data_IF_924313899440
#
_entry.id   IF_924313899440
#
_cell.length_a   1.000
_cell.length_b   1.000
_cell.length_c   1.000
_cell.angle_alpha   90.00
_cell.angle_beta   90.00
_cell.angle_gamma   90.00
#
_symmetry.space_group_name_H-M   'P 1'
#
loop_
_entity.id
_entity.type
_entity.pdbx_description
1 polymer ?
#
# COMPACT_ATOMS: atom_id res chain seq x y z
N UNK A 1 -9.78 17.06 -19.62
CA UNK A 1 -10.54 17.06 -18.46
C UNK A 1 -10.61 17.92 -17.71
N UNK A 2 -10.23 17.15 -16.67
CA UNK A 2 -9.37 18.09 -14.86
C UNK A 2 -9.77 18.92 -14.94
N UNK A 3 -9.20 19.92 -15.33
CA UNK A 3 -8.31 21.19 -14.72
C UNK A 3 -9.89 22.47 -15.62
N UNK A 4 -10.05 21.86 -16.36
CA UNK A 4 -11.57 23.29 -16.80
C UNK A 4 -12.48 22.93 -16.06
N UNK A 5 -13.33 21.41 -15.41
CA UNK A 5 -13.65 21.65 -14.24
C UNK A 5 -13.91 22.45 -13.00
N UNK A 6 -12.20 22.00 -12.58
CA UNK A 6 -11.32 22.63 -11.16
C UNK A 6 -12.11 23.76 -10.64
N UNK A 7 -11.90 24.62 -12.17
CA UNK A 7 -11.69 26.42 -12.32
C UNK A 7 -13.14 26.85 -12.32
N UNK A 8 -14.46 26.19 -12.68
CA UNK A 8 -15.48 26.42 -12.97
C UNK A 8 -16.42 26.39 -11.49
N UNK A 9 -15.75 25.64 -10.86
CA UNK A 9 -16.30 25.03 -9.46
C UNK A 9 -16.13 25.26 -8.33
N UNK A 10 -14.78 26.24 -8.06
CA UNK A 10 -14.60 26.50 -6.83
C UNK A 10 -14.58 28.11 -6.99
N UNK A 11 -15.49 28.74 -6.17
CA UNK A 11 -14.97 30.25 -6.11
C UNK A 11 -13.25 30.53 -5.51
N UNK A 12 -12.88 31.90 -6.27
CA UNK A 12 -11.20 31.95 -6.22
C UNK A 12 -11.45 32.26 -4.19
N UNK A 13 -10.11 31.73 -3.89
CA UNK A 13 -9.79 31.67 -2.47
C UNK A 13 -9.51 33.22 -2.15
N UNK A 14 -8.98 33.81 -3.02
CA UNK A 14 -9.05 35.70 -2.86
C UNK A 14 -10.49 36.07 -2.72
N UNK A 15 -11.46 35.77 -3.23
CA UNK A 15 -12.92 36.18 -3.41
C UNK A 15 -13.61 35.53 -1.92
N UNK A 16 -13.52 34.47 -1.23
CA UNK A 16 -13.78 34.01 -0.03
C UNK A 16 -12.95 34.59 0.71
N UNK A 17 -11.87 34.92 0.50
CA UNK A 17 -10.84 35.65 1.94
C UNK A 17 -11.28 36.89 1.84
N UNK A 18 -11.84 37.67 0.68
CA UNK A 18 -12.53 39.17 1.18
C UNK A 18 -13.36 39.16 1.75
N UNK A 19 -14.20 38.42 1.84
CA UNK A 19 -15.68 37.71 2.50
C UNK A 19 -15.59 37.84 3.97
N UNK A 20 -14.57 37.51 4.16
CA UNK A 20 -13.49 37.00 5.82
C UNK A 20 -13.79 35.36 5.99
N UNK A 21 -14.49 34.28 4.51
CA UNK A 21 -14.32 33.34 4.46
C UNK A 21 -13.05 32.50 4.67
N UNK A 22 -13.22 31.02 4.72
CA UNK A 22 -12.08 30.08 4.59
C UNK A 22 -12.48 28.86 4.08
N UNK A 23 -11.75 29.02 2.81
CA UNK A 23 -11.65 27.71 1.87
C UNK A 23 -11.06 26.43 2.69
N UNK A 24 -12.29 25.24 2.82
CA UNK A 24 -11.98 24.06 3.20
C UNK A 24 -11.59 23.05 1.74
N UNK A 25 -10.51 22.82 1.37
CA UNK A 25 -10.90 21.43 0.65
C UNK A 25 -10.82 19.81 1.55
N UNK A 26 -11.84 19.22 1.13
CA UNK A 26 -11.74 18.12 1.35
C UNK A 26 -12.56 16.86 0.25
N UNK A 27 -11.51 15.69 0.56
CA UNK A 27 -11.54 14.66 -0.72
C UNK A 27 -12.04 12.96 -0.02
N UNK A 28 -13.27 12.88 -0.23
CA UNK A 28 -13.70 11.68 0.66
C UNK A 28 -12.24 10.14 0.68
N UNK A 29 -11.60 10.08 -0.53
CA UNK A 29 -10.01 9.25 -0.57
C UNK A 29 -9.36 10.42 -0.66
N UNK A 30 -8.18 10.32 0.95
CA UNK A 30 -7.54 10.97 0.88
C UNK A 30 -6.17 10.33 0.56
N UNK A 31 -5.15 11.23 -0.71
CA UNK A 31 -3.78 10.37 -0.97
C UNK A 31 -2.96 11.50 -1.01
N UNK A 32 -3.18 12.23 0.28
CA UNK A 32 -1.95 12.90 1.02
C UNK A 32 -0.92 12.28 1.53
N UNK A 33 -1.45 10.98 2.40
CA UNK A 33 -0.27 10.39 2.68
C UNK A 33 0.49 9.95 2.14
N UNK A 34 0.41 9.28 0.86
CA UNK A 34 0.55 8.41 -0.58
C UNK A 34 1.79 9.65 -1.11
N UNK A 35 1.48 10.83 -1.45
CA UNK A 35 2.04 12.02 -2.13
C UNK A 35 2.89 12.55 -0.81
N UNK A 36 2.81 12.37 -0.08
CA UNK A 36 3.54 13.11 1.40
C UNK A 36 5.20 12.02 1.35
N UNK A 37 4.92 10.50 1.28
CA UNK A 37 6.03 9.40 0.77
C UNK A 37 6.32 9.57 -0.30
N UNK A 38 5.66 10.11 -1.44
CA UNK A 38 6.60 10.21 -2.53
C UNK A 38 7.49 11.43 -2.60
N UNK A 39 6.86 12.20 -2.10
CA UNK A 39 8.26 13.57 -1.86
C UNK A 39 9.39 13.20 -0.94
N UNK A 40 8.42 12.37 0.46
CA UNK A 40 9.59 12.49 1.02
C UNK A 40 10.88 11.45 1.21
N UNK A 41 10.71 10.20 0.30
CA UNK A 41 11.48 9.09 -0.05
C UNK A 41 12.12 9.34 -1.61
N UNK A 42 10.88 9.97 -2.60
CA UNK A 42 12.12 9.83 -4.05
C UNK A 42 12.06 11.59 -4.53
N UNK A 43 11.62 12.31 -3.71
CA UNK A 43 11.45 13.74 -3.88
C UNK A 43 10.30 14.07 -5.53
N UNK A 44 9.09 13.42 -5.32
CA UNK A 44 7.80 13.09 -6.17
C UNK A 44 7.01 13.83 -6.03
N UNK A 45 6.04 14.91 -5.99
CA UNK A 45 4.93 15.53 -5.98
C UNK A 45 3.70 14.99 -6.58
N UNK A 46 3.86 12.93 -6.58
CA UNK A 46 3.03 12.71 -7.40
C UNK A 46 2.30 11.48 -7.26
N UNK A 47 0.96 10.90 -7.51
CA UNK A 47 0.42 10.03 -7.36
C UNK A 47 0.87 8.68 -8.03
N UNK A 48 1.68 7.24 -7.31
CA UNK A 48 2.31 6.34 -7.65
C UNK A 48 1.32 5.45 -9.31
N UNK A 49 2.06 5.24 -9.90
CA UNK A 49 1.12 4.29 -11.31
C UNK A 49 1.91 3.03 -10.74
N UNK A 50 1.14 1.67 -10.58
CA UNK A 50 1.72 0.67 -10.23
C UNK A 50 1.94 -0.05 -11.55
N UNK A 51 2.43 -0.95 -12.08
CA UNK A 51 2.55 -2.23 -13.36
C UNK A 51 2.71 -3.32 -12.51
N UNK A 52 1.46 -3.92 -12.27
CA UNK A 52 1.12 -5.34 -11.68
C UNK A 52 1.35 -6.24 -12.91
N UNK A 53 1.21 -5.78 -14.28
CA UNK A 53 1.35 -6.53 -14.87
C UNK A 53 3.02 -7.70 -15.17
N UNK A 54 3.92 -6.88 -14.75
CA UNK A 54 5.59 -7.77 -14.43
C UNK A 54 5.50 -8.28 -13.20
N UNK A 55 4.27 -8.09 -12.26
CA UNK A 55 4.53 -8.57 -10.90
C UNK A 55 4.44 -10.33 -10.94
N UNK A 56 5.42 -11.10 -9.94
CA UNK A 56 5.45 -12.47 -9.92
C UNK A 56 4.75 -12.43 -8.18
N UNK A 57 4.85 -11.52 -7.34
CA UNK A 57 3.86 -11.66 -6.13
C UNK A 57 3.70 -10.17 -5.83
N UNK A 58 2.52 -9.88 -5.61
CA UNK A 58 1.76 -8.97 -4.92
C UNK A 58 0.82 -9.13 -3.29
N UNK A 59 1.75 -7.95 -2.64
CA UNK A 59 1.11 -7.99 -0.88
C UNK A 59 0.70 -6.77 -1.10
N UNK A 60 -0.48 -6.60 -0.73
CA UNK A 60 -1.22 -5.27 -0.38
C UNK A 60 -1.63 -5.26 0.64
N UNK A 61 -1.21 -4.21 1.42
CA UNK A 61 -1.79 -3.59 2.77
C UNK A 61 -3.08 -2.31 2.82
N UNK A 62 -4.16 -2.86 3.10
CA UNK A 62 -5.25 -1.95 3.44
C UNK A 62 -5.55 -1.65 1.69
N UNK A 63 -4.72 -1.31 0.66
CA UNK A 63 -4.65 -1.09 -0.45
C UNK A 63 -6.03 -1.76 -1.46
N UNK A 64 -7.16 -1.25 -1.76
CA UNK A 64 -8.17 -1.75 -2.19
C UNK A 64 -7.95 -1.67 -3.94
N UNK A 65 -6.81 -2.45 -4.34
CA UNK A 65 -6.32 -1.65 -6.25
C UNK A 65 -7.63 -1.98 -7.03
N UNK A 66 -8.01 -3.07 -7.03
CA UNK A 66 -8.76 -3.61 -7.69
C UNK A 66 -11.09 -2.76 -7.55
N UNK A 67 -10.70 -2.31 -6.29
CA UNK A 67 -11.99 -1.52 -6.54
C UNK A 67 -11.89 -0.02 -6.35
N UNK A 68 -11.53 0.36 -5.40
CA UNK A 68 -11.45 2.10 -4.81
C UNK A 68 -10.00 3.01 -4.87
N UNK A 69 -9.04 2.38 -4.41
CA UNK A 69 -7.68 2.38 -4.52
C UNK A 69 -7.36 3.00 -5.72
N UNK A 70 -6.50 4.42 -6.24
CA UNK A 70 -5.99 5.02 -6.78
C UNK A 70 -6.38 4.99 -8.17
N UNK A 71 -6.09 4.03 -9.23
CA UNK A 71 -6.29 3.58 -10.61
C UNK A 71 -7.14 2.00 -10.93
N UNK A 72 -8.35 2.15 -10.26
CA UNK A 72 -8.60 0.51 -10.75
C UNK A 72 -8.53 -0.01 -11.84
N UNK A 73 -8.92 0.90 -12.76
CA UNK A 73 -9.18 -0.12 -14.15
C UNK A 73 -7.95 -0.24 -14.78
N UNK A 74 -6.68 0.60 -14.48
CA UNK A 74 -5.59 0.40 -14.94
C UNK A 74 -5.05 -1.11 -13.91
N UNK A 75 -4.61 -1.04 -12.25
CA UNK A 75 -4.28 -2.02 -11.59
C UNK A 75 -5.24 -3.54 -11.87
N UNK A 76 -6.49 -3.32 -12.71
CA UNK A 76 -7.42 -4.41 -12.33
C UNK A 76 -6.39 -5.17 -13.85
N UNK A 77 -6.24 -4.01 -15.12
CA UNK A 77 -5.72 -4.77 -16.23
C UNK A 77 -4.53 -5.46 -16.33
N UNK A 78 -3.69 -4.69 -15.11
CA UNK A 78 -2.15 -5.35 -14.62
C UNK A 78 -2.15 -6.72 -14.13
N UNK A 79 -3.48 -6.31 -13.60
CA UNK A 79 -3.15 -7.33 -12.25
C UNK A 79 -3.72 -8.75 -12.73
N UNK A 80 -4.97 -8.86 -13.65
CA UNK A 80 -5.69 -10.18 -14.69
C UNK A 80 -4.26 -10.10 -15.66
N UNK A 81 -3.51 -9.64 -16.04
CA UNK A 81 -2.30 -10.12 -16.92
C UNK A 81 -1.16 -10.95 -15.96
N UNK A 82 -0.84 -10.72 -14.63
CA UNK A 82 0.25 -11.12 -13.85
C UNK A 82 -0.25 -12.22 -13.53
N UNK A 83 -1.65 -12.26 -12.79
CA UNK A 83 -2.59 -13.38 -11.98
C UNK A 83 -3.36 -14.29 -13.16
N UNK A 84 -3.21 -13.39 -14.08
CA UNK A 84 -4.09 -14.94 -15.29
C UNK A 84 -2.59 -16.11 -15.33
N UNK A 85 -3.57 -17.15 -15.26
CA UNK A 85 -2.57 -18.01 -15.31
C UNK A 85 -2.04 -18.38 -17.07
N UNK A 86 -0.61 -17.94 -17.07
CA UNK A 86 0.20 -17.98 -18.69
C UNK A 86 1.45 -18.83 -18.38
N UNK A 87 1.84 -19.63 -19.24
CA UNK A 87 2.84 -20.53 -19.61
C UNK A 87 3.55 -20.97 -18.26
N UNK A 88 2.53 -21.40 -17.21
CA UNK A 88 2.74 -22.61 -16.31
C UNK A 88 2.85 -21.14 -15.13
N UNK A 89 3.17 -20.09 -15.13
CA UNK A 89 2.97 -19.43 -14.18
C UNK A 89 2.12 -18.23 -13.85
N UNK A 90 1.42 -18.00 -12.69
CA UNK A 90 0.68 -17.10 -11.95
C UNK A 90 0.84 -16.20 -11.35
N UNK A 91 0.84 -14.47 -11.16
CA UNK A 91 1.52 -13.84 -9.56
C UNK A 91 1.15 -14.05 -8.54
N UNK A 92 1.78 -14.62 -6.98
CA UNK A 92 0.65 -14.66 -6.24
C UNK A 92 -0.03 -13.29 -5.47
N UNK A 93 -1.24 -13.41 -4.90
CA UNK A 93 -1.22 -12.24 -4.37
C UNK A 93 -2.12 -12.27 -2.77
N UNK A 94 -1.53 -11.60 -1.83
CA UNK A 94 -1.75 -11.68 -0.41
C UNK A 94 -2.48 -10.18 -0.69
N UNK A 95 -3.36 -10.31 0.19
CA UNK A 95 -3.95 -9.16 0.88
C UNK A 95 -4.72 -9.20 2.29
N UNK A 96 -3.73 -7.92 2.67
CA UNK A 96 -3.80 -7.94 4.52
C UNK A 96 -4.51 -6.79 4.72
N UNK A 97 -5.72 -7.44 5.27
CA UNK A 97 -6.63 -6.05 5.45
C UNK A 97 -7.89 -6.44 6.12
N UNK A 98 -9.02 -5.50 6.86
CA UNK A 98 -9.64 -6.28 8.27
C UNK A 98 -11.13 -6.43 7.61
N UNK A 99 -11.08 -6.17 5.53
CA UNK A 99 -12.44 -6.40 4.98
C UNK A 99 -11.69 -6.89 3.61
N UNK A 100 -12.77 -7.90 3.88
CA UNK A 100 -12.49 -9.16 2.29
C UNK A 100 -13.40 -8.07 1.13
N UNK A 101 -12.68 -7.42 0.70
CA UNK A 101 -13.21 -6.25 -0.24
C UNK A 101 -12.84 -7.06 -1.76
N UNK A 102 -13.48 -6.60 -2.76
CA UNK A 102 -13.16 -7.35 -4.13
C UNK A 102 -11.71 -7.57 -4.20
N UNK A 103 -10.89 -6.87 -4.18
CA UNK A 103 -9.21 -6.96 -3.66
C UNK A 103 -9.11 -8.47 -3.05
N UNK A 104 -9.77 -8.40 -1.68
CA UNK A 104 -9.56 -9.90 -1.12
C UNK A 104 -10.04 -10.52 -1.58
N UNK A 105 -11.44 -10.49 -2.48
CA UNK A 105 -12.10 -11.86 -2.90
C UNK A 105 -11.36 -13.13 -4.29
N UNK A 106 -10.46 -11.81 -4.94
CA UNK A 106 -9.69 -12.25 -5.93
C UNK A 106 -7.71 -12.36 -5.46
N UNK A 107 -7.66 -12.63 -3.99
CA UNK A 107 -6.48 -13.23 -3.19
C UNK A 107 -6.09 -13.99 -3.11
N UNK A 108 -5.30 -14.93 -3.19
CA UNK A 108 -5.52 -16.49 -3.10
C UNK A 108 -4.76 -16.77 -1.63
N UNK A 109 -4.12 -15.42 -0.23
CA UNK A 109 -4.57 -15.30 0.78
C UNK A 109 -5.15 -13.83 1.30
N UNK A 110 -5.74 -13.98 2.17
CA UNK A 110 -6.48 -13.39 2.64
C UNK A 110 -6.05 -13.26 4.01
N UNK A 111 -5.00 -11.95 5.07
CA UNK A 111 -4.51 -12.33 6.15
C UNK A 111 -5.98 -10.96 7.00
N UNK A 112 -6.79 -11.87 8.00
CA UNK A 112 -7.77 -10.74 7.73
C UNK A 112 -6.88 -9.97 9.69
N UNK A 113 -6.87 -8.34 9.31
CA UNK A 113 -6.27 -7.85 10.76
C UNK A 113 -7.03 -6.48 11.28
N UNK A 114 -6.41 -6.58 12.48
CA UNK A 114 -7.31 -5.10 12.98
C UNK A 114 -7.62 -4.00 12.60
N UNK A 115 -8.29 -3.18 11.84
CA UNK A 115 -8.51 -1.85 11.31
C UNK A 115 -7.03 -1.26 11.42
N UNK A 116 -6.34 -0.94 10.79
CA UNK A 116 -5.32 0.29 10.77
C UNK A 116 -4.08 -0.32 11.40
N UNK A 117 -4.28 -1.60 11.65
CA UNK A 117 -2.67 -2.36 11.95
C UNK A 117 -2.22 -2.69 10.83
N UNK A 118 -2.63 -2.59 9.44
CA UNK A 118 -2.08 -3.04 8.52
C UNK A 118 -0.55 -2.40 8.23
N UNK A 119 -0.02 -1.33 8.41
CA UNK A 119 1.11 -0.83 8.28
C UNK A 119 1.99 -1.46 9.53
N UNK A 120 1.64 -1.77 10.37
CA UNK A 120 2.37 -2.58 11.80
C UNK A 120 2.78 -4.17 11.17
N UNK A 121 1.77 -4.90 10.58
CA UNK A 121 2.25 -6.21 10.03
C UNK A 121 3.71 -5.98 8.56
N UNK A 122 3.32 -4.46 7.92
CA UNK A 122 3.91 -4.39 6.71
C UNK A 122 5.50 -4.05 7.41
N UNK A 123 5.56 -2.77 8.95
CA UNK A 123 7.23 -3.20 9.05
C UNK A 123 7.25 -4.18 9.70
N UNK A 124 6.55 -5.17 10.37
CA UNK A 124 7.47 -6.63 11.14
C UNK A 124 7.88 -7.11 9.94
N UNK A 125 7.60 -7.09 8.45
CA UNK A 125 7.87 -7.98 7.33
C UNK A 125 8.71 -7.10 7.14
N UNK A 126 9.11 -5.97 7.01
CA UNK A 126 10.29 -5.47 6.12
C UNK A 126 11.39 -5.35 7.39
N UNK A 127 11.41 -5.66 8.66
CA UNK A 127 12.24 -6.18 9.85
C UNK A 127 12.79 -7.66 9.59
N UNK A 128 11.87 -8.74 9.50
CA UNK A 128 12.19 -9.93 9.14
C UNK A 128 12.79 -9.85 7.75
N UNK A 129 12.68 -9.38 7.13
CA UNK A 129 13.04 -9.53 5.46
C UNK A 129 14.91 -8.68 5.70
N UNK A 130 14.92 -8.01 6.47
CA UNK A 130 15.94 -6.81 6.56
C UNK A 130 17.30 -7.55 8.00
N UNK A 131 16.66 -8.26 8.47
CA UNK A 131 17.03 -8.98 9.51
C UNK A 131 18.01 -10.27 9.16
N UNK A 132 17.08 -10.78 7.98
CA UNK A 132 17.73 -12.15 7.63
C UNK A 132 18.70 -12.11 6.26
N UNK A 133 18.84 -10.74 5.46
CA UNK A 133 19.92 -10.47 4.63
C UNK A 133 20.42 -10.02 4.64
N UNK A 134 21.96 -11.24 4.08
CA UNK A 134 23.16 -11.10 4.52
C UNK A 134 23.92 -10.21 3.74
N UNK A 135 23.34 -9.41 2.63
CA UNK A 135 24.20 -8.28 2.02
C UNK A 135 23.30 -7.19 1.97
N UNK A 136 23.35 -6.02 3.02
CA UNK A 136 22.59 -5.09 3.05
C UNK A 136 23.00 -3.85 2.26
N UNK A 137 22.62 -3.12 1.93
CA UNK A 137 22.80 -1.75 1.40
C UNK A 137 23.18 -0.44 2.03
N UNK A 138 23.78 0.52 2.35
CA UNK A 138 24.72 1.41 3.07
C UNK A 138 24.15 1.64 4.75
N UNK A 139 23.18 1.67 4.02
CA UNK A 139 22.10 2.40 4.80
C UNK A 139 21.12 1.78 5.83
N UNK A 140 21.25 0.28 5.48
CA UNK A 140 20.38 -0.92 6.24
C UNK A 140 20.90 -0.92 7.56
N UNK A 141 21.95 -0.42 7.93
CA UNK A 141 22.10 0.02 9.68
C UNK A 141 20.94 0.70 10.31
N UNK A 142 20.61 1.76 9.94
CA UNK A 142 19.64 2.76 10.04
C UNK A 142 18.84 2.51 10.04
N UNK A 143 17.55 2.11 9.08
CA UNK A 143 17.01 1.47 8.51
C UNK A 143 16.51 -0.15 9.57
N UNK A 144 17.51 -0.70 9.70
CA UNK A 144 17.55 -2.00 10.64
C UNK A 144 17.00 -1.25 12.33
N UNK A 145 17.83 -0.06 12.78
CA UNK A 145 17.95 0.37 14.03
C UNK A 145 16.02 1.20 14.33
N UNK A 146 15.32 1.45 13.11
CA UNK A 146 14.40 2.04 13.20
C UNK A 146 13.10 1.55 13.21
N UNK A 147 13.45 -0.21 12.39
CA UNK A 147 12.70 -1.63 12.45
C UNK A 147 12.66 -2.20 13.56
N UNK A 148 13.70 -2.07 14.45
CA UNK A 148 13.94 -3.07 15.40
C UNK A 148 12.56 -3.26 16.09
N UNK A 149 11.67 -2.21 16.96
CA UNK A 149 10.55 -2.38 17.80
C UNK A 149 9.57 -3.08 16.99
N UNK A 150 9.28 -3.17 15.71
CA UNK A 150 8.12 -3.79 14.95
C UNK A 150 8.71 -5.09 14.98
N UNK A 151 8.70 -5.96 15.72
CA UNK A 151 8.33 -7.38 15.72
C UNK A 151 7.11 -8.34 15.05
N UNK A 152 7.79 -9.35 14.39
CA UNK A 152 6.70 -9.80 14.06
C UNK A 152 5.24 -10.10 15.57
N UNK A 153 5.72 -10.46 16.66
CA UNK A 153 4.64 -10.48 17.96
C UNK A 153 4.29 -9.32 18.32
N UNK A 154 4.75 -8.22 18.07
CA UNK A 154 4.27 -6.90 18.48
C UNK A 154 2.94 -6.70 17.46
N UNK A 155 3.53 -6.92 15.87
CA UNK A 155 2.40 -6.75 15.19
C UNK A 155 1.26 -7.28 15.28
N UNK A 156 1.33 -8.57 15.30
CA UNK A 156 0.71 -10.10 15.77
C UNK A 156 -0.44 -9.42 16.73
N UNK A 157 0.29 -9.05 17.76
CA UNK A 157 -0.66 -8.68 18.80
C UNK A 157 -2.12 -7.84 18.21
N UNK A 158 -0.91 -6.68 18.09
CA UNK A 158 -1.98 -5.38 17.47
C UNK A 158 -2.94 -5.76 15.93
N UNK A 159 -2.43 -6.52 15.33
CA UNK A 159 -3.50 -7.31 14.03
C UNK A 159 -4.49 -8.12 14.58
N UNK A 160 -4.23 -8.72 15.76
CA UNK A 160 -5.05 -9.64 16.28
C UNK A 160 -5.26 -11.10 15.55
N UNK A 161 -3.75 -11.32 14.83
CA UNK A 161 -3.65 -12.33 14.05
C UNK A 161 -2.24 -13.10 14.80
N UNK A 162 -2.30 -14.60 14.33
CA UNK A 162 -0.47 -15.28 14.68
C UNK A 162 0.23 -14.65 14.25
N UNK A 163 1.62 -14.79 15.07
CA UNK A 163 3.33 -14.03 14.88
C UNK A 163 3.44 -14.94 13.84
N UNK A 164 3.07 -16.30 13.69
CA UNK A 164 4.18 -17.24 12.46
C UNK A 164 3.19 -16.94 11.05
N UNK A 165 1.96 -16.35 10.99
CA UNK A 165 1.55 -16.00 9.50
C UNK A 165 2.13 -14.97 8.98
N UNK A 166 2.72 -14.22 9.57
CA UNK A 166 3.16 -12.68 9.42
C UNK A 166 4.66 -13.57 9.25
N UNK A 167 5.25 -14.77 9.76
CA UNK A 167 7.21 -15.17 9.25
C UNK A 167 6.42 -16.10 8.01
N UNK A 168 5.78 -16.66 8.07
CA UNK A 168 4.98 -17.23 6.89
C UNK A 168 4.81 -16.48 5.60
N UNK A 169 4.21 -15.39 5.83
CA UNK A 169 4.40 -14.46 4.45
C UNK A 169 5.51 -13.79 4.16
N UNK A 170 6.61 -13.85 5.01
CA UNK A 170 7.54 -13.81 4.56
C UNK A 170 8.34 -14.55 4.15
N UNK A 171 8.47 -16.02 4.44
CA UNK A 171 9.35 -16.97 3.84
C UNK A 171 8.71 -17.10 2.01
N UNK A 172 7.49 -16.73 1.97
CA UNK A 172 6.56 -17.20 0.67
C UNK A 172 7.06 -15.97 -0.21
N UNK A 173 7.91 -14.77 0.47
CA UNK A 173 8.22 -13.59 -0.37
C UNK A 173 9.79 -13.66 -0.69
N UNK A 174 10.46 -14.76 -0.15
CA UNK A 174 11.75 -14.85 -0.11
C UNK A 174 12.03 -16.18 -1.12
N UNK A 175 10.46 -16.93 -1.43
CA UNK A 175 11.04 -18.53 -2.42
C UNK A 175 11.11 -17.90 -3.49
N UNK A 176 10.90 -16.69 -4.18
CA UNK A 176 10.96 -16.04 -5.68
C UNK A 176 12.08 -15.87 -6.15
#
# INVERSE_FOLDING_TARGET
LGDVYKDSLLPPADWVGALGGRVVRWQPFDHEPIRAAGRQVFGIDALPSHDFSRARQIVSFGADFLETWLSPIENQRGFAEAHGFRNGQMARHVFVAPRMSLTGLNADQWLGVAPGSEALVALAMANLILSERTSAPADANALRSSLSAYTPEMAAQAAGVEAEEIRRLCRHLRGI
#
